data_IF_106006534325
#
_entry.id   IF_106006534325
#
_cell.length_a   1.000
_cell.length_b   1.000
_cell.length_c   1.000
_cell.angle_alpha   90.00
_cell.angle_beta   90.00
_cell.angle_gamma   90.00
#
_symmetry.space_group_name_H-M   'P 1'
#
loop_
_entity.id
_entity.type
_entity.pdbx_description
1 polymer ?
#
# COMPACT_ATOMS: atom_id res chain seq x y z
N UNK A 1 1.16 -12.50 23.32
CA UNK A 1 0.62 -10.43 23.20
C UNK A 1 1.15 -10.38 21.82
N UNK A 2 0.08 -10.00 21.30
CA UNK A 2 0.42 -9.83 19.10
C UNK A 2 0.68 -8.17 18.96
N UNK A 3 2.08 -7.89 19.46
CA UNK A 3 3.01 -6.66 18.68
C UNK A 3 1.93 -5.45 18.55
N UNK A 4 1.26 -5.04 19.48
CA UNK A 4 0.56 -4.13 19.78
C UNK A 4 1.10 -2.70 19.97
N UNK A 5 0.78 -1.44 19.67
CA UNK A 5 1.44 -0.25 19.47
C UNK A 5 1.78 -0.05 20.73
N UNK A 6 2.74 1.33 20.52
CA UNK A 6 3.76 1.71 21.96
C UNK A 6 2.77 1.81 23.35
N UNK A 7 1.14 2.91 22.31
CA UNK A 7 0.25 3.57 23.48
C UNK A 7 -0.31 2.65 24.12
N UNK A 8 -0.42 1.55 23.06
CA UNK A 8 -1.40 0.58 23.67
C UNK A 8 -0.97 -0.84 25.08
N UNK A 9 0.24 -0.82 24.70
CA UNK A 9 1.45 -1.68 25.72
C UNK A 9 1.56 -0.54 26.86
N UNK A 10 1.35 0.35 26.51
CA UNK A 10 1.16 1.56 28.02
C UNK A 10 -0.01 1.08 28.79
N UNK A 11 -0.88 1.26 27.96
CA UNK A 11 -2.21 1.36 28.62
C UNK A 11 -2.13 0.20 29.35
N UNK A 12 -2.08 -0.93 28.69
CA UNK A 12 -2.26 -2.42 28.88
C UNK A 12 -1.75 -2.49 30.69
N UNK A 13 -0.87 -2.21 31.26
CA UNK A 13 -0.05 -2.10 32.76
C UNK A 13 -1.52 -1.01 33.64
N UNK A 14 -2.27 -0.38 32.79
CA UNK A 14 -3.13 0.04 33.68
C UNK A 14 -4.51 -0.63 34.05
N UNK A 15 -5.01 -0.91 32.57
CA UNK A 15 -6.10 -2.01 32.54
C UNK A 15 -5.93 -3.34 32.90
N UNK A 16 -4.90 -3.81 32.92
CA UNK A 16 -4.91 -5.69 33.39
C UNK A 16 -3.73 -5.52 34.31
N UNK A 17 -4.76 -6.56 35.63
CA UNK A 17 -3.53 -7.30 36.31
C UNK A 17 -3.06 -8.23 35.52
N UNK A 18 -1.54 -8.45 36.41
CA UNK A 18 -1.06 -9.75 35.23
C UNK A 18 -0.25 -9.55 34.77
N UNK A 19 0.19 -8.40 33.56
CA UNK A 19 0.70 -8.34 32.66
C UNK A 19 1.95 -7.42 33.04
N UNK A 20 2.72 -8.79 33.24
CA UNK A 20 4.59 -7.98 33.42
C UNK A 20 5.11 -7.73 32.19
N UNK A 21 5.09 -6.51 31.87
CA UNK A 21 5.71 -6.11 30.28
C UNK A 21 7.61 -6.11 30.45
N UNK A 22 8.05 -6.65 29.99
CA UNK A 22 9.70 -7.15 29.78
C UNK A 22 9.88 -6.83 28.46
N UNK A 23 9.79 -5.66 28.57
CA UNK A 23 10.71 -5.61 26.95
C UNK A 23 12.53 -5.67 26.57
N UNK A 24 12.66 -6.90 26.50
CA UNK A 24 14.48 -6.55 26.19
C UNK A 24 14.67 -5.85 25.18
N UNK A 25 13.38 -5.45 24.15
CA UNK A 25 13.88 -4.70 23.29
C UNK A 25 13.28 -3.44 23.55
N UNK A 26 13.65 -2.25 23.07
CA UNK A 26 12.75 -1.44 23.03
C UNK A 26 11.72 -1.67 21.81
N UNK A 27 10.37 -0.69 21.84
CA UNK A 27 9.18 -1.30 20.70
C UNK A 27 9.75 -0.81 19.41
N UNK A 28 10.84 0.28 19.23
CA UNK A 28 10.77 1.27 18.24
C UNK A 28 12.12 0.03 17.13
N UNK A 29 12.21 -1.39 18.01
CA UNK A 29 13.50 -1.71 17.50
C UNK A 29 12.92 -3.63 16.82
N UNK A 30 11.68 -3.14 17.15
CA UNK A 30 11.05 -4.66 16.77
C UNK A 30 11.13 -5.24 15.34
N UNK A 31 11.88 -5.92 15.05
CA UNK A 31 11.97 -6.07 13.67
C UNK A 31 10.33 -6.31 12.90
N UNK A 32 9.41 -7.50 13.77
CA UNK A 32 8.23 -7.79 12.82
C UNK A 32 7.22 -6.84 12.75
N UNK A 33 7.68 -5.74 14.12
CA UNK A 33 7.02 -3.96 13.97
C UNK A 33 7.06 -3.46 13.03
N UNK A 34 8.79 -3.25 12.40
CA UNK A 34 8.97 -2.37 11.98
C UNK A 34 8.45 -3.01 10.22
N UNK A 35 8.88 -4.16 9.85
CA UNK A 35 8.27 -4.72 8.57
C UNK A 35 6.76 -4.90 8.13
N UNK A 36 6.08 -5.28 9.43
CA UNK A 36 4.47 -4.77 9.37
C UNK A 36 3.97 -3.94 9.53
N UNK A 37 4.31 -2.81 10.19
CA UNK A 37 4.14 -0.95 10.57
C UNK A 37 4.63 -0.11 9.78
N UNK A 38 5.65 -0.42 9.19
CA UNK A 38 6.65 0.76 8.91
C UNK A 38 5.32 2.00 7.96
N UNK A 39 5.36 3.09 8.11
CA UNK A 39 5.02 4.12 7.52
C UNK A 39 5.24 4.13 6.03
N UNK A 40 4.83 4.38 4.73
CA UNK A 40 4.97 4.54 3.77
C UNK A 40 5.04 5.69 3.68
N UNK A 41 6.67 6.50 3.40
CA UNK A 41 6.56 7.82 3.41
C UNK A 41 5.73 8.44 2.22
N UNK A 42 5.60 9.95 2.18
CA UNK A 42 4.55 10.73 1.09
C UNK A 42 5.53 10.28 -0.28
N UNK A 43 4.73 10.03 -0.89
CA UNK A 43 5.29 9.94 -2.59
C UNK A 43 5.50 11.45 -2.98
N UNK A 44 6.67 11.26 -3.65
CA UNK A 44 7.50 12.64 -4.28
C UNK A 44 5.41 13.21 -5.46
N UNK A 45 5.72 14.28 -5.70
CA UNK A 45 5.08 14.28 -6.52
C UNK A 45 5.72 14.36 -8.10
N UNK A 46 4.84 13.81 -9.62
CA UNK A 46 5.86 13.44 -10.90
C UNK A 46 6.96 14.63 -11.12
N UNK A 47 7.75 14.06 -11.55
CA UNK A 47 8.52 15.00 -12.39
C UNK A 47 8.57 14.87 -13.85
N UNK A 48 7.40 14.17 -13.97
CA UNK A 48 7.39 14.00 -15.54
C UNK A 48 5.47 14.72 -15.88
N UNK A 49 5.74 15.63 -16.46
CA UNK A 49 4.34 16.54 -17.27
C UNK A 49 4.23 15.74 -18.45
N UNK A 50 2.68 15.85 -18.80
CA UNK A 50 2.17 15.42 -19.99
C UNK A 50 3.03 15.81 -21.43
N UNK A 51 3.10 15.17 -22.27
CA UNK A 51 4.07 14.74 -23.73
C UNK A 51 3.13 15.93 -24.18
N UNK A 52 4.18 17.27 -24.81
CA UNK A 52 3.36 18.37 -25.46
C UNK A 52 3.19 18.16 -26.77
N UNK A 53 3.25 16.83 -27.84
CA UNK A 53 3.42 16.31 -28.74
C UNK A 53 2.36 14.85 -28.92
N UNK A 54 0.98 14.62 -29.77
CA UNK A 54 0.22 14.20 -30.08
C UNK A 54 0.96 12.70 -30.38
N UNK A 55 0.63 11.73 -29.56
CA UNK A 55 1.12 10.42 -29.98
C UNK A 55 2.51 9.79 -29.55
N UNK A 56 3.04 10.89 -29.01
CA UNK A 56 4.80 10.74 -28.50
C UNK A 56 4.85 10.08 -27.37
N UNK A 57 3.71 9.56 -26.28
CA UNK A 57 3.69 8.46 -25.72
C UNK A 57 2.27 7.75 -25.22
N UNK A 58 2.26 6.56 -25.16
CA UNK A 58 1.16 5.97 -25.19
C UNK A 58 1.18 5.25 -23.77
N UNK A 59 0.41 5.59 -23.04
CA UNK A 59 0.23 4.25 -22.07
C UNK A 59 -0.69 3.21 -22.35
N UNK A 60 -0.34 2.28 -21.89
CA UNK A 60 -1.48 1.06 -22.89
C UNK A 60 -1.16 -0.17 -21.65
N UNK A 61 -2.19 -0.70 -21.01
CA UNK A 61 -2.70 -1.71 -20.36
C UNK A 61 -3.92 -2.95 -20.67
N UNK A 62 -3.52 -4.15 -19.72
CA UNK A 62 -4.54 -5.00 -20.22
C UNK A 62 -5.50 -5.62 -18.92
N UNK A 63 -6.45 -5.48 -18.60
CA UNK A 63 -7.57 -5.34 -18.06
C UNK A 63 -8.01 -6.96 -18.13
N UNK A 64 -7.74 -7.43 -17.40
CA UNK A 64 -8.25 -8.75 -16.75
C UNK A 64 -7.87 -10.22 -16.42
N UNK A 65 -8.04 -11.62 -16.09
CA UNK A 65 -9.73 -11.77 -16.43
C UNK A 65 -10.89 -11.10 -15.57
N UNK A 66 -12.07 -10.37 -16.32
CA UNK A 66 -12.85 -9.97 -16.39
C UNK A 66 -14.06 -11.25 -15.86
N UNK A 67 -14.81 -11.33 -14.29
CA UNK A 67 -15.55 -12.32 -13.69
C UNK A 67 -16.48 -12.39 -15.03
N UNK A 68 -17.54 -11.46 -14.88
CA UNK A 68 -18.73 -11.45 -15.86
C UNK A 68 -18.13 -12.03 -17.79
N UNK A 69 -18.52 -12.79 -18.81
CA UNK A 69 -18.48 -12.07 -20.17
C UNK A 69 -18.98 -10.74 -20.45
N UNK A 70 -18.04 -10.35 -21.19
CA UNK A 70 -18.36 -9.26 -21.78
C UNK A 70 -18.89 -10.05 -23.47
N UNK A 71 -19.44 -8.38 -24.02
CA UNK A 71 -19.87 -8.47 -25.73
C UNK A 71 -19.12 -10.01 -26.08
N UNK A 72 -19.85 -10.41 -26.96
CA UNK A 72 -18.95 -11.42 -27.65
C UNK A 72 -18.02 -12.61 -26.84
N UNK A 73 -18.41 -12.50 -25.44
CA UNK A 73 -17.42 -13.81 -24.57
C UNK A 73 -15.96 -13.60 -24.08
N UNK A 74 -16.00 -11.97 -24.42
CA UNK A 74 -14.68 -11.72 -24.12
C UNK A 74 -14.84 -11.52 -22.19
N UNK A 75 -13.00 -11.76 -22.24
CA UNK A 75 -12.87 -11.76 -20.69
C UNK A 75 -11.92 -10.54 -20.79
N UNK A 76 -11.29 -10.12 -21.76
CA UNK A 76 -9.87 -9.21 -21.50
C UNK A 76 -10.22 -7.99 -22.40
N UNK A 77 -10.22 -6.76 -21.73
CA UNK A 77 -9.86 -5.51 -22.93
C UNK A 77 -8.27 -4.91 -22.49
N UNK A 78 -8.23 -3.99 -23.54
CA UNK A 78 -6.87 -3.30 -23.91
C UNK A 78 -7.54 -1.81 -23.61
N UNK A 79 -6.50 -0.95 -23.30
CA UNK A 79 -6.68 0.61 -22.61
C UNK A 79 -5.21 0.79 -23.38
N UNK A 80 -5.48 2.02 -24.33
CA UNK A 80 -4.59 2.87 -25.13
C UNK A 80 -5.37 4.41 -23.85
N UNK A 81 -4.00 4.97 -23.51
CA UNK A 81 -4.28 6.54 -23.63
C UNK A 81 -2.78 7.31 -24.03
N UNK A 82 -3.21 8.18 -24.94
CA UNK A 82 -2.21 9.26 -25.42
C UNK A 82 -2.07 10.29 -24.05
N UNK A 83 -0.94 10.04 -24.08
CA UNK A 83 -0.03 10.77 -22.71
C UNK A 83 -0.39 12.49 -22.74
N UNK A 84 -0.76 13.12 -23.66
CA UNK A 84 -0.64 14.89 -24.95
C UNK A 84 -2.61 14.99 -24.01
N UNK A 85 -3.27 14.03 -24.19
CA UNK A 85 -4.67 14.27 -24.01
C UNK A 85 -5.69 13.34 -23.26
#
# INVERSE_FOLDING_TARGET
VGHIGKDAVTRLNRVAKGVLLQTTTPLSHCESCILAKHPHQPFHSSETECTDTFLDLIHSDVCGPIPTLMTHGKRYFIVFLDDHS
#
